data_IF_678374771303
#
_entry.id   IF_678374771303
#
_cell.length_a   1.000
_cell.length_b   1.000
_cell.length_c   1.000
_cell.angle_alpha   90.00
_cell.angle_beta   90.00
_cell.angle_gamma   90.00
#
_symmetry.space_group_name_H-M   'P 1'
#
loop_
_entity.id
_entity.type
_entity.pdbx_description
1 polymer ?
#
# COMPACT_ATOMS: atom_id res chain seq x y z
N UNK A 1 2.54 -5.96 13.11
CA UNK A 1 3.14 -5.92 11.60
C UNK A 1 2.59 -5.11 10.60
N UNK A 2 1.13 -4.77 10.16
CA UNK A 2 0.30 -4.39 9.33
C UNK A 2 0.50 -2.54 9.93
N UNK A 3 0.64 -2.05 11.59
CA UNK A 3 0.81 -1.13 11.86
C UNK A 3 2.05 -0.34 11.53
N UNK A 4 3.02 -1.20 11.31
CA UNK A 4 4.48 -0.31 10.80
C UNK A 4 4.43 0.15 9.20
N UNK A 5 3.33 -1.00 8.80
CA UNK A 5 3.66 -0.72 7.04
C UNK A 5 2.97 0.55 7.07
N UNK A 6 2.34 1.27 7.74
CA UNK A 6 1.63 2.59 7.35
C UNK A 6 2.91 3.56 7.53
N UNK A 7 3.37 3.50 8.54
CA UNK A 7 4.77 4.17 8.81
C UNK A 7 5.67 3.95 7.66
N UNK A 8 6.62 2.84 7.32
CA UNK A 8 7.19 2.76 6.14
C UNK A 8 6.66 3.36 4.85
N UNK A 9 5.35 3.27 4.54
CA UNK A 9 5.05 3.78 3.12
C UNK A 9 4.63 5.34 3.31
N UNK A 10 4.86 6.03 4.48
CA UNK A 10 4.60 7.69 4.45
C UNK A 10 5.27 8.91 3.75
N UNK A 11 7.03 8.27 3.50
CA UNK A 11 6.79 8.99 3.14
C UNK A 11 6.77 9.26 1.03
N UNK A 12 6.35 7.76 0.43
CA UNK A 12 5.89 7.64 -0.56
C UNK A 12 4.33 8.33 -0.79
N UNK A 13 3.55 8.30 0.10
CA UNK A 13 2.43 8.32 0.31
C UNK A 13 2.76 10.18 0.41
N UNK A 14 3.19 10.59 1.14
CA UNK A 14 3.13 12.02 1.25
C UNK A 14 3.52 13.01 -0.03
N UNK A 15 4.75 12.14 -0.96
CA UNK A 15 5.22 12.85 -1.96
C UNK A 15 4.04 12.56 -3.30
N UNK A 16 3.24 11.11 -2.93
CA UNK A 16 1.92 11.33 -4.01
C UNK A 16 1.09 12.58 -3.73
N UNK A 17 0.55 12.62 -2.27
CA UNK A 17 -0.38 13.69 -2.09
C UNK A 17 0.53 15.15 -2.50
N UNK A 18 1.81 15.67 -2.74
CA UNK A 18 2.60 16.78 -3.26
C UNK A 18 2.68 16.64 -4.81
N UNK A 19 1.95 15.27 -5.79
CA UNK A 19 2.31 15.19 -7.13
C UNK A 19 3.55 15.39 -6.82
N UNK A 20 4.83 14.78 -6.60
CA UNK A 20 6.05 14.96 -7.11
C UNK A 20 6.38 14.70 -7.96
N UNK A 21 7.32 14.49 -8.56
CA UNK A 21 8.28 13.98 -9.42
C UNK A 21 7.85 12.03 -9.36
N UNK A 22 7.95 11.71 -10.79
CA UNK A 22 7.47 10.35 -10.57
C UNK A 22 8.70 9.40 -10.22
N UNK A 23 10.03 9.39 -10.19
CA UNK A 23 11.19 9.25 -9.92
C UNK A 23 11.35 9.29 -8.81
N UNK A 24 11.12 10.69 -7.50
CA UNK A 24 11.52 10.59 -6.13
C UNK A 24 10.20 9.73 -5.59
N UNK A 25 8.73 9.51 -6.29
CA UNK A 25 8.07 8.76 -5.63
C UNK A 25 8.68 6.97 -5.78
N UNK A 26 8.94 6.79 -6.86
CA UNK A 26 9.29 5.43 -6.86
C UNK A 26 10.47 5.49 -6.53
N UNK A 27 11.90 5.90 -6.18
CA UNK A 27 12.59 5.86 -5.24
C UNK A 27 12.28 5.50 -3.45
N UNK A 28 11.19 6.74 -3.01
CA UNK A 28 10.67 6.74 -2.27
C UNK A 28 9.79 4.85 -1.87
N UNK A 29 8.97 4.78 -2.57
CA UNK A 29 8.31 3.42 -2.73
C UNK A 29 8.89 2.42 -2.38
N UNK A 30 10.26 2.36 -3.08
CA UNK A 30 11.11 1.19 -3.14
C UNK A 30 12.52 0.96 -1.35
N UNK A 31 12.21 2.18 -0.75
CA UNK A 31 12.86 2.28 0.74
C UNK A 31 12.23 1.56 1.90
N UNK A 32 10.81 0.71 1.36
CA UNK A 32 9.88 0.11 2.39
C UNK A 32 9.02 -1.49 1.75
N UNK A 33 10.03 -2.34 2.40
CA UNK A 33 8.88 -3.43 1.42
C UNK A 33 8.02 -4.50 2.82
N UNK A 34 6.83 -5.20 2.51
CA UNK A 34 6.24 -5.70 3.89
C UNK A 34 6.22 -7.37 3.14
N UNK A 35 7.09 -8.37 3.49
CA UNK A 35 7.56 -9.56 3.27
C UNK A 35 6.46 -10.13 3.56
N UNK A 36 5.81 -11.31 3.11
CA UNK A 36 5.43 -12.32 2.84
C UNK A 36 5.63 -13.37 3.11
N UNK A 37 5.62 -14.83 3.96
CA UNK A 37 6.23 -16.12 3.24
C UNK A 37 5.43 -17.32 3.00
N UNK A 38 3.94 -16.48 2.57
CA UNK A 38 2.68 -17.75 1.22
C UNK A 38 2.69 -16.44 0.93
N UNK A 39 2.34 -17.59 -0.73
CA UNK A 39 1.71 -16.68 -1.65
C UNK A 39 0.02 -16.73 -1.30
N UNK A 40 0.20 -17.72 -1.25
CA UNK A 40 -1.69 -17.71 -0.46
C UNK A 40 -2.23 -18.07 0.73
N UNK A 41 -3.69 -17.77 0.66
CA UNK A 41 -4.49 -17.91 1.78
C UNK A 41 -4.12 -16.26 2.95
N UNK A 42 -5.11 -16.48 4.27
CA UNK A 42 -5.45 -15.04 4.62
C UNK A 42 -3.90 -14.65 5.58
N UNK A 43 -3.02 -15.17 4.99
CA UNK A 43 -1.46 -14.47 5.73
C UNK A 43 -0.45 -14.52 4.28
N UNK A 44 -0.89 -14.98 3.03
CA UNK A 44 -0.70 -14.50 1.76
C UNK A 44 -0.58 -13.17 1.26
N UNK A 45 0.50 -13.06 0.19
CA UNK A 45 0.29 -11.46 -0.36
C UNK A 45 -1.06 -11.06 -1.03
N UNK A 46 -2.09 -11.62 -0.82
CA UNK A 46 -3.18 -11.22 -1.63
C UNK A 46 -3.79 -10.64 -0.31
N UNK A 47 -3.88 -11.45 0.70
CA UNK A 47 -4.76 -11.23 1.66
C UNK A 47 -4.40 -10.13 2.39
N UNK A 48 -2.58 -9.94 2.85
CA UNK A 48 -1.81 -9.13 3.44
C UNK A 48 -2.37 -7.60 2.76
N UNK A 49 -2.37 -7.66 1.39
CA UNK A 49 -2.38 -6.34 0.42
C UNK A 49 -4.00 -5.51 0.69
N UNK A 50 -4.71 -6.70 0.45
CA UNK A 50 -6.02 -5.88 0.89
C UNK A 50 -6.50 -5.90 2.52
N UNK A 51 -5.54 -5.95 3.25
CA UNK A 51 -5.99 -5.74 4.61
C UNK A 51 -5.24 -4.54 4.46
N UNK A 52 -4.43 -4.04 4.13
CA UNK A 52 -2.95 -2.97 3.56
C UNK A 52 -4.21 -1.61 3.27
N UNK A 53 -4.32 -1.95 2.08
CA UNK A 53 -5.76 -1.06 1.75
C UNK A 53 -6.34 -0.38 2.21
N UNK A 54 -7.52 -2.03 2.95
CA UNK A 54 -8.56 -1.67 3.37
C UNK A 54 -8.30 -0.28 4.67
N UNK A 55 -6.79 -0.22 5.50
CA UNK A 55 -6.16 0.33 6.33
C UNK A 55 -5.70 1.66 5.66
N UNK A 56 -5.35 1.83 4.90
CA UNK A 56 -5.01 2.88 4.33
C UNK A 56 -6.18 3.95 3.61
N UNK A 57 -7.28 3.31 3.00
CA UNK A 57 -8.24 3.35 2.83
C UNK A 57 -9.33 3.92 3.87
N UNK A 58 -9.24 3.22 5.43
CA UNK A 58 -9.74 3.59 6.08
C UNK A 58 -9.32 5.22 7.11
N UNK A 59 -8.13 5.67 6.72
CA UNK A 59 -7.42 6.34 7.12
C UNK A 59 -7.12 7.74 6.03
N UNK A 60 -7.78 7.53 4.74
CA UNK A 60 -7.80 8.81 3.86
C UNK A 60 -6.64 8.47 2.92
N UNK A 61 -5.70 8.21 3.59
CA UNK A 61 -3.85 7.84 2.98
C UNK A 61 -4.46 7.04 1.37
N UNK A 62 -5.35 6.64 0.70
CA UNK A 62 -5.36 6.12 -0.29
C UNK A 62 -6.88 6.21 -0.41
N UNK A 63 -7.65 6.12 -2.14
CA UNK A 63 -8.51 5.78 -2.25
C UNK A 63 -8.48 4.31 -3.01
N UNK A 64 -9.07 3.36 -2.46
CA UNK A 64 -9.81 2.04 -2.84
C UNK A 64 -10.79 2.52 -4.60
N UNK A 65 -9.98 1.98 -5.46
CA UNK A 65 -11.14 1.64 -7.13
C UNK A 65 -12.66 1.05 -6.34
N UNK A 66 -13.51 1.41 -7.13
CA UNK A 66 -14.23 0.52 -7.38
C UNK A 66 -14.15 -1.05 -7.71
N UNK A 67 -15.05 -2.32 -7.05
CA UNK A 67 -14.60 -3.08 -7.33
C UNK A 67 -14.69 -3.29 -9.15
N UNK A 68 -13.80 -3.95 -9.64
CA UNK A 68 -13.83 -4.08 -11.39
C UNK A 68 -14.63 -5.44 -11.39
N UNK A 69 -16.45 -5.31 -11.40
CA UNK A 69 -17.00 -5.65 -12.05
C UNK A 69 -16.52 -6.43 -13.54
N UNK A 70 -15.55 -7.53 -13.26
CA UNK A 70 -15.12 -8.28 -14.71
C UNK A 70 -16.88 -8.31 -15.36
N UNK A 71 -16.49 -8.06 -16.00
CA UNK A 71 -17.39 -8.64 -17.86
C UNK A 71 -16.87 -9.91 -17.92
#
# INVERSE_FOLDING_TARGET
MLGAAQQGYERYLQLRRERAEPQAMLAAFSEFQLLCALREGPYGVSGVNERLEQRLNRQRAIALPAPLSLV
#
